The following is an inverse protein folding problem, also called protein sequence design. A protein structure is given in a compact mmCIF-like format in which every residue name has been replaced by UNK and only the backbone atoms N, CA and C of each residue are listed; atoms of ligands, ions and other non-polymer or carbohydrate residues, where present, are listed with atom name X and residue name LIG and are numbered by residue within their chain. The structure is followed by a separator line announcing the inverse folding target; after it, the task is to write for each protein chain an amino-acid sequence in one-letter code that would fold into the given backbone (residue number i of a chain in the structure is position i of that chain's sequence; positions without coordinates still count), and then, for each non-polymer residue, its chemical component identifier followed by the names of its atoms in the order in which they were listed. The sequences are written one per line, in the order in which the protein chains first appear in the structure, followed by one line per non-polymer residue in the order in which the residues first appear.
data_IF_580098870934
#
_entry.id   IF_580098870934
#
_cell.length_a   1.000
_cell.length_b   1.000
_cell.length_c   1.000
_cell.angle_alpha   90.00
_cell.angle_beta   90.00
_cell.angle_gamma   90.00
#
_symmetry.space_group_name_H-M   'P 1'
#
loop_
_entity.id
_entity.type
_entity.pdbx_description
1 polymer ?
#
# COMPACT_ATOMS: atom_id res chain seq x y z
N UNK A 1 -9.83 -21.40 -17.65
CA UNK A 1 -10.89 -20.47 -16.87
C UNK A 1 -9.92 -19.03 -16.77
N UNK A 2 -10.42 -17.88 -16.85
CA UNK A 2 -9.95 -16.47 -17.28
C UNK A 2 -8.73 -16.34 -15.48
N UNK A 3 -7.73 -16.25 -16.12
CA UNK A 3 -7.36 -16.03 -14.40
C UNK A 3 -7.47 -14.91 -14.38
N UNK A 4 -8.41 -14.58 -12.97
CA UNK A 4 -8.74 -13.70 -12.23
C UNK A 4 -7.55 -12.68 -11.63
N UNK A 5 -6.66 -11.67 -12.63
CA UNK A 5 -5.52 -11.14 -11.91
C UNK A 5 -6.50 -10.61 -11.02
N UNK A 6 -5.37 -10.20 -9.97
CA UNK A 6 -5.75 -9.69 -8.18
C UNK A 6 -5.70 -8.12 -8.60
N UNK A 7 -6.46 -7.39 -7.93
CA UNK A 7 -6.77 -5.77 -7.94
C UNK A 7 -5.58 -5.57 -7.23
N UNK A 8 -4.48 -4.55 -7.94
CA UNK A 8 -3.69 -3.81 -6.70
C UNK A 8 -4.23 -2.36 -6.58
N UNK A 9 -3.84 -1.31 -5.36
CA UNK A 9 -4.09 -0.29 -5.00
C UNK A 9 -3.12 0.79 -6.00
N UNK A 10 -3.15 1.77 -6.69
CA UNK A 10 -2.59 2.55 -6.57
C UNK A 10 -2.02 3.63 -5.33
N UNK A 11 -1.50 4.58 -5.81
CA UNK A 11 -1.11 5.85 -4.28
C UNK A 11 -2.07 6.56 -4.51
N UNK A 12 -2.89 6.58 -5.24
CA UNK A 12 -4.55 7.78 -4.72
C UNK A 12 -5.50 6.99 -3.92
N UNK A 13 -5.57 5.80 -4.24
CA UNK A 13 -6.40 4.67 -3.25
C UNK A 13 -5.45 5.15 -1.67
N UNK A 14 -4.04 4.56 -1.94
CA UNK A 14 -3.34 4.64 -0.35
C UNK A 14 -3.28 5.90 0.14
N UNK A 15 -3.56 7.26 -0.50
CA UNK A 15 -3.80 8.60 0.28
C UNK A 15 -5.39 8.88 0.82
N UNK A 16 -6.33 8.14 -0.57
CA UNK A 16 -7.98 8.43 0.27
C UNK A 16 -8.00 7.65 1.26
N UNK A 17 -7.61 5.91 1.85
CA UNK A 17 -7.10 5.25 2.75
C UNK A 17 -6.91 5.98 3.95
N UNK A 18 -5.42 6.88 3.87
CA UNK A 18 -5.12 7.63 4.33
C UNK A 18 -5.73 9.00 4.86
N UNK A 19 -6.30 9.63 4.21
CA UNK A 19 -7.58 10.61 4.42
C UNK A 19 -8.23 9.97 5.51
N UNK A 20 -9.23 9.28 4.97
CA UNK A 20 -10.22 8.62 6.00
C UNK A 20 -9.91 8.44 6.78
N UNK A 21 -8.48 7.07 7.46
CA UNK A 21 -8.23 7.30 8.68
C UNK A 21 -7.84 8.25 9.52
N UNK A 22 -6.91 9.11 9.14
CA UNK A 22 -6.88 10.33 9.59
C UNK A 22 -8.10 10.71 10.32
N UNK A 23 -9.35 11.09 9.52
CA UNK A 23 -10.32 11.65 9.87
C UNK A 23 -10.92 10.58 10.76
N UNK A 24 -11.03 9.21 11.12
CA UNK A 24 -11.58 8.71 11.82
C UNK A 24 -10.62 8.42 13.32
N UNK A 25 -9.66 8.56 13.17
CA UNK A 25 -8.54 8.31 14.36
C UNK A 25 -7.67 9.83 14.74
N UNK A 26 -7.32 11.06 14.52
CA UNK A 26 -6.54 11.63 14.14
C UNK A 26 -5.56 10.99 13.36
N UNK A 27 -4.35 12.14 14.33
CA UNK A 27 -2.90 12.34 14.21
C UNK A 27 -2.06 12.96 13.05
N UNK A 28 -1.12 13.15 12.39
CA UNK A 28 -0.01 13.99 11.64
C UNK A 28 -0.46 14.07 10.36
N UNK A 29 -1.07 14.99 9.55
CA UNK A 29 -1.75 15.21 8.20
C UNK A 29 -0.31 15.27 7.51
N UNK A 30 0.16 14.77 6.19
CA UNK A 30 0.62 14.84 5.65
C UNK A 30 1.78 13.78 4.82
N UNK A 31 2.30 14.08 3.79
CA UNK A 31 3.55 13.12 3.08
C UNK A 31 4.70 13.71 3.62
N UNK A 32 5.52 12.35 4.04
CA UNK A 32 6.73 12.39 4.79
C UNK A 32 8.05 12.42 3.64
N UNK A 33 7.49 11.45 2.53
CA UNK A 33 8.47 10.70 1.30
C UNK A 33 7.22 9.88 -0.04
N UNK A 34 6.79 11.34 -0.78
CA UNK A 34 6.52 10.41 -2.43
C UNK A 34 7.13 8.96 -2.72
N UNK A 35 8.21 9.35 -3.19
CA UNK A 35 8.84 7.85 -3.15
C UNK A 35 8.92 6.77 -2.43
N UNK A 36 8.66 7.31 -1.17
CA UNK A 36 8.49 6.14 -0.09
C UNK A 36 7.50 5.47 -0.44
N UNK A 37 6.38 6.28 -0.73
CA UNK A 37 4.78 5.75 -0.83
C UNK A 37 4.64 4.77 -1.76
N UNK A 38 5.13 5.47 -3.28
CA UNK A 38 5.21 4.63 -4.76
C UNK A 38 5.66 3.56 -4.74
N UNK A 39 7.09 3.55 -3.59
CA UNK A 39 7.98 2.27 -3.66
C UNK A 39 7.10 1.36 -2.52
N UNK A 40 5.90 1.86 -1.97
CA UNK A 40 5.34 0.56 -1.10
C UNK A 40 4.29 -0.04 -1.64
N UNK A 41 3.91 1.12 -2.78
CA UNK A 41 2.52 0.59 -3.65
C UNK A 41 2.53 -0.51 -4.94
N UNK A 42 3.94 0.19 -5.39
CA UNK A 42 4.61 -1.02 -6.30
C UNK A 42 5.38 -2.31 -6.06
N UNK A 43 5.64 -2.33 -4.73
CA UNK A 43 6.24 -3.82 -4.40
C UNK A 43 5.37 -4.56 -4.53
N UNK A 44 4.33 -4.48 -3.98
CA UNK A 44 3.28 -6.15 -4.21
C UNK A 44 3.09 -6.39 -5.78
N UNK A 45 3.35 -5.49 -6.79
CA UNK A 45 2.81 -5.44 -8.02
C UNK A 45 4.44 -6.04 -8.65
N UNK A 46 4.85 -6.14 -8.05
CA UNK A 46 6.18 -6.76 -8.71
C UNK A 46 6.46 -7.90 -9.31
N UNK A 47 7.17 -8.08 -10.89
CA UNK A 47 7.00 -9.36 -11.56
C UNK A 47 8.52 -9.50 -12.10
N UNK A 48 8.35 -10.39 -12.20
CA UNK A 48 10.04 -11.59 -12.91
C UNK A 48 9.28 -12.09 -13.87
N UNK A 49 10.87 -11.75 -15.05
CA UNK A 49 10.32 -12.62 -16.37
C UNK A 49 8.68 -12.95 -17.21
N UNK A 50 7.85 -11.73 -16.69
CA UNK A 50 6.55 -11.24 -16.70
C UNK A 50 5.61 -12.15 -16.05
N UNK A 51 6.29 -13.01 -14.84
CA UNK A 51 4.93 -13.29 -14.02
C UNK A 51 4.90 -12.49 -12.64
N UNK A 52 3.97 -12.76 -11.81
CA UNK A 52 4.13 -11.77 -10.68
C UNK A 52 4.60 -12.26 -9.57
N UNK A 53 5.48 -11.89 -8.98
CA UNK A 53 5.52 -12.07 -7.53
C UNK A 53 5.32 -13.27 -6.84
N UNK A 54 3.88 -12.01 -6.36
CA UNK A 54 2.77 -12.58 -5.44
C UNK A 54 1.86 -13.34 -6.27
N UNK A 55 1.58 -14.65 -5.85
CA UNK A 55 0.27 -15.83 -6.26
C UNK A 55 -1.09 -15.64 -5.33
N UNK A 56 -1.00 -14.89 -4.44
CA UNK A 56 -2.38 -14.35 -3.57
C UNK A 56 -2.87 -13.10 -3.46
N UNK A 57 -4.17 -12.86 -3.51
CA UNK A 57 -4.56 -11.65 -2.63
C UNK A 57 -3.96 -11.49 -1.43
N UNK A 58 -3.58 -12.69 -0.81
CA UNK A 58 -3.10 -12.61 0.66
C UNK A 58 -2.05 -12.10 0.68
N UNK A 59 -1.09 -12.64 -0.14
CA UNK A 59 0.32 -12.15 0.02
C UNK A 59 0.44 -10.96 -0.64
N UNK A 60 -0.63 -10.54 -1.15
CA UNK A 60 -0.44 -8.55 -2.19
C UNK A 60 -0.38 -7.84 -0.84
N UNK A 61 -1.69 -8.43 -0.34
CA UNK A 61 -2.52 -7.86 1.05
C UNK A 61 -1.37 -7.44 1.97
N UNK A 62 -0.46 -8.35 2.44
CA UNK A 62 1.09 -9.01 3.55
C UNK A 62 1.61 -7.81 3.16
N UNK A 63 2.12 -8.16 1.80
CA UNK A 63 3.00 -7.06 1.07
C UNK A 63 2.79 -5.36 0.92
N UNK A 64 1.55 -4.97 0.91
CA UNK A 64 1.36 -3.69 1.19
C UNK A 64 1.37 -3.34 2.38
N UNK A 65 0.79 -4.07 3.56
CA UNK A 65 0.92 -3.49 5.14
C UNK A 65 2.25 -4.12 5.44
N UNK A 66 3.13 -4.75 5.14
CA UNK A 66 4.39 -4.85 5.42
C UNK A 66 5.37 -3.30 4.91
N UNK A 67 4.93 -3.07 3.31
CA UNK A 67 5.96 -1.92 2.79
C UNK A 67 5.58 -0.84 3.44
N UNK A 68 4.09 -0.55 3.33
CA UNK A 68 3.12 1.15 3.67
C UNK A 68 3.78 0.98 5.73
N UNK A 69 3.88 0.02 6.47
CA UNK A 69 4.48 0.26 7.89
C UNK A 69 5.73 0.19 7.83
N UNK A 70 7.28 -0.31 6.63
CA UNK A 70 8.04 -0.31 6.77
C UNK A 70 8.97 0.77 6.12
N UNK A 71 8.34 2.00 5.53
CA UNK A 71 8.69 2.26 4.32
C UNK A 71 8.56 4.09 5.07
N UNK A 72 7.13 3.82 5.85
CA UNK A 72 7.11 5.32 6.47
C UNK A 72 6.47 6.30 5.95
N UNK A 73 6.04 6.28 4.75
CA UNK A 73 5.63 7.25 3.76
C UNK A 73 4.79 8.98 3.99
N UNK A 74 3.86 8.63 5.61
CA UNK A 74 3.46 9.40 6.11
C UNK A 74 4.23 10.11 7.32
N UNK A 75 3.54 11.26 7.66
CA UNK A 75 4.22 11.86 8.73
C UNK A 75 3.47 11.20 9.67
N UNK A 76 2.71 10.67 9.77
CA UNK A 76 1.86 9.84 11.13
C UNK A 76 0.92 9.04 10.12
N UNK A 77 0.26 7.47 10.95
CA UNK A 77 -0.39 6.97 10.46
C UNK A 77 -0.38 5.96 9.84
N UNK A 78 0.69 5.22 9.39
CA UNK A 78 1.57 4.70 8.86
C UNK A 78 1.00 3.31 8.72
N UNK A 79 0.97 2.69 10.14
CA UNK A 79 0.34 1.32 10.27
C UNK A 79 -1.06 1.51 10.78
N UNK A 80 -1.74 2.59 10.96
CA UNK A 80 -3.09 2.25 10.63
C UNK A 80 -4.09 2.53 9.64
N UNK A 81 -3.21 3.11 8.24
CA UNK A 81 -2.88 3.06 7.00
C UNK A 81 -2.68 1.86 6.15
N UNK A 82 -2.13 1.12 6.68
CA UNK A 82 -1.59 -0.19 6.79
C UNK A 82 -2.41 -1.43 6.49
N UNK A 83 -3.60 -1.35 7.77
CA UNK A 83 -4.30 -2.17 8.02
C UNK A 83 -5.58 -1.90 7.65
N UNK A 84 -6.25 -1.28 7.21
CA UNK A 84 -7.29 -0.16 6.48
C UNK A 84 -7.63 -0.88 5.19
#
# INVERSE_FOLDING_TARGET
MPERGFLHLDVEAVLAIHAEVLAAHGGGRGLRDRALLESAVAAPQASFGGEAMLGSALEIAAACLFYLCRNHPFVDGNKRTALA
#
